data_IF_591187733298
#
_entry.id   IF_591187733298
#
_cell.length_a   1.000
_cell.length_b   1.000
_cell.length_c   1.000
_cell.angle_alpha   90.00
_cell.angle_beta   90.00
_cell.angle_gamma   90.00
#
_symmetry.space_group_name_H-M   'P 1'
#
loop_
_entity.id
_entity.type
_entity.pdbx_description
1 polymer ?
#
# COMPACT_ATOMS: atom_id res chain seq x y z
N UNK A 1 7.94 7.24 9.49
CA UNK A 1 6.94 7.85 8.03
C UNK A 1 6.40 6.89 7.85
N UNK A 2 5.66 7.29 6.96
CA UNK A 2 4.41 6.29 6.46
C UNK A 2 5.11 5.86 4.83
N UNK A 3 4.82 5.02 4.35
CA UNK A 3 4.92 4.42 3.10
C UNK A 3 3.65 3.94 2.99
N UNK A 4 2.31 4.18 1.76
CA UNK A 4 1.30 3.79 1.51
C UNK A 4 1.12 3.42 0.20
N UNK A 5 0.44 2.51 -0.47
CA UNK A 5 0.63 2.11 -1.80
C UNK A 5 -1.14 1.38 -2.49
N UNK A 6 -1.19 1.04 -3.55
CA UNK A 6 -2.77 0.13 -3.63
C UNK A 6 -2.19 -0.48 -4.52
N UNK A 7 -2.29 -2.25 -4.59
CA UNK A 7 -2.33 -3.17 -5.32
C UNK A 7 -4.08 -3.54 -5.68
N UNK A 8 -3.95 -4.33 -6.81
CA UNK A 8 -5.16 -4.20 -7.56
C UNK A 8 -5.63 -3.21 -8.22
N UNK A 9 -7.38 -3.31 -9.13
CA UNK A 9 -7.83 -2.46 -9.41
C UNK A 9 -8.83 -2.44 -8.50
N UNK A 10 -9.49 -0.84 -8.48
CA UNK A 10 -10.88 -0.30 -7.78
C UNK A 10 -11.74 -1.01 -8.75
N UNK A 11 -12.92 -1.58 -8.01
CA UNK A 11 -14.05 -1.74 -9.03
C UNK A 11 -15.43 -0.95 -8.59
N UNK A 12 -16.04 -0.26 -9.95
CA UNK A 12 -17.37 0.33 -10.11
C UNK A 12 -17.95 -0.54 -10.58
N UNK A 13 -19.40 -0.65 -9.80
CA UNK A 13 -20.52 -1.51 -10.78
C UNK A 13 -21.46 -1.72 -9.85
N UNK A 14 -22.44 -2.05 -10.31
CA UNK A 14 -23.86 -2.81 -9.70
C UNK A 14 -23.42 -3.94 -8.90
N UNK A 15 -22.43 -4.97 -9.07
CA UNK A 15 -21.92 -5.75 -8.56
C UNK A 15 -20.60 -5.49 -8.70
N UNK A 16 -19.99 -5.38 -7.13
CA UNK A 16 -18.29 -5.45 -7.06
C UNK A 16 -18.13 -6.47 -6.35
N UNK A 17 -17.00 -7.12 -6.80
CA UNK A 17 -16.46 -7.81 -5.59
C UNK A 17 -15.24 -7.90 -5.04
N UNK A 18 -15.55 -7.55 -3.64
CA UNK A 18 -14.53 -7.55 -1.91
C UNK A 18 -13.25 -8.34 -2.31
N UNK A 19 -12.27 -7.87 -2.36
CA UNK A 19 -11.09 -8.33 -2.49
C UNK A 19 -11.00 -8.33 -0.88
N UNK A 20 -10.14 -9.42 -0.84
CA UNK A 20 -9.52 -10.53 0.31
C UNK A 20 -8.07 -9.13 0.68
N UNK A 21 -7.99 -8.34 1.35
CA UNK A 21 -6.95 -7.48 1.88
C UNK A 21 -5.38 -9.16 2.82
N UNK A 22 -5.91 -9.97 2.90
CA UNK A 22 -4.55 -10.60 3.38
C UNK A 22 -4.31 -11.68 2.51
N UNK A 23 -4.93 -11.38 1.19
CA UNK A 23 -3.97 -11.90 -0.25
C UNK A 23 -2.94 -11.49 -0.73
N UNK A 24 -2.83 -10.25 -0.13
CA UNK A 24 -0.94 -9.25 -1.00
C UNK A 24 -0.36 -9.23 0.73
N UNK A 25 1.01 -9.47 0.93
CA UNK A 25 1.00 -8.89 2.20
C UNK A 25 1.88 -7.02 1.77
N UNK A 26 1.77 -6.68 3.03
CA UNK A 26 2.54 -4.64 3.03
C UNK A 26 3.88 -5.16 3.64
N UNK A 27 4.54 -5.13 2.95
CA UNK A 27 6.23 -5.51 3.30
C UNK A 27 6.94 -4.20 2.27
N UNK A 28 7.86 -3.81 3.22
CA UNK A 28 8.89 -2.55 2.83
C UNK A 28 9.95 -3.44 3.69
N UNK A 29 10.89 -3.23 2.42
CA UNK A 29 12.75 -3.32 2.55
C UNK A 29 13.21 -2.15 1.95
N UNK A 30 13.94 -1.66 3.21
CA UNK A 30 14.36 -0.73 3.36
C UNK A 30 16.14 -0.38 4.11
N UNK A 31 17.03 0.73 3.50
CA UNK A 31 17.92 1.20 3.84
C UNK A 31 18.55 1.95 3.71
N UNK A 32 19.52 2.41 4.37
CA UNK A 32 20.34 3.98 3.61
C UNK A 32 20.96 4.14 2.73
N UNK A 33 21.01 2.82 1.77
CA UNK A 33 21.76 3.05 0.45
C UNK A 33 21.21 2.29 -0.53
N UNK A 34 21.59 2.93 -1.52
CA UNK A 34 20.66 2.34 -2.32
C UNK A 34 21.39 0.90 -2.88
N UNK A 35 19.75 -0.40 -3.14
CA UNK A 35 20.44 -1.97 -3.44
C UNK A 35 20.95 -2.54 -2.47
N UNK A 36 20.97 -1.62 -0.82
CA UNK A 36 21.28 -2.14 0.22
C UNK A 36 19.98 -1.82 1.35
N UNK A 37 19.06 -2.81 1.20
CA UNK A 37 18.09 -3.32 2.02
C UNK A 37 17.81 -3.94 3.37
N UNK A 38 18.19 -3.90 4.34
CA UNK A 38 18.92 -4.57 5.42
C UNK A 38 17.76 -4.71 6.44
N UNK A 39 16.86 -3.71 6.29
CA UNK A 39 15.92 -3.82 7.43
C UNK A 39 14.17 -4.14 6.27
N UNK A 40 13.45 -4.77 7.10
CA UNK A 40 12.10 -5.15 7.27
C UNK A 40 10.65 -4.35 7.91
N UNK A 41 9.84 -4.28 7.12
CA UNK A 41 8.39 -3.44 7.91
C UNK A 41 7.94 -3.84 7.53
N UNK A 42 6.76 -4.17 8.25
CA UNK A 42 5.59 -4.63 7.78
C UNK A 42 4.43 -4.09 8.28
N UNK A 43 3.39 -4.13 7.59
CA UNK A 43 1.89 -2.95 8.05
C UNK A 43 0.49 -3.53 7.66
N UNK A 44 -0.23 -3.30 7.86
CA UNK A 44 -1.55 -3.39 7.83
C UNK A 44 -2.10 -3.41 6.18
N UNK A 45 -2.95 -4.32 5.68
CA UNK A 45 -3.70 -4.25 4.45
C UNK A 45 -4.83 -3.60 4.98
N UNK A 46 -5.85 -3.23 4.06
CA UNK A 46 -7.56 -2.57 3.71
C UNK A 46 -8.08 -2.51 2.64
N UNK A 47 -9.13 -2.72 2.55
CA UNK A 47 -10.14 -2.45 1.58
C UNK A 47 -11.05 -2.07 1.90
N UNK A 48 -11.26 -0.81 1.37
CA UNK A 48 -12.83 0.29 1.39
C UNK A 48 -13.79 0.09 0.21
N UNK A 49 -14.88 -0.02 0.78
CA UNK A 49 -15.94 -0.12 -0.68
C UNK A 49 -17.43 0.68 0.19
N UNK A 50 -17.77 1.31 -0.77
CA UNK A 50 -19.01 1.96 -0.57
C UNK A 50 -20.10 1.35 -1.11
N UNK A 51 -21.23 0.99 -0.70
CA UNK A 51 -22.54 0.51 -1.33
C UNK A 51 -23.68 0.83 -0.85
N UNK A 52 -24.31 1.05 -1.89
CA UNK A 52 -25.58 1.81 -2.23
C UNK A 52 -27.02 1.06 -2.65
N UNK A 53 -28.15 0.49 -1.55
CA UNK A 53 -28.96 0.06 -1.66
C UNK A 53 -30.01 0.52 -2.52
N UNK A 54 -29.86 1.26 -3.46
CA UNK A 54 -30.46 1.89 -4.53
C UNK A 54 -30.99 1.47 -5.85
N UNK A 55 -31.89 1.46 -6.80
CA UNK A 55 -31.76 1.25 -7.90
C UNK A 55 -31.08 2.53 -8.90
N UNK A 56 -30.14 2.12 -9.74
CA UNK A 56 -29.48 2.88 -10.65
C UNK A 56 -28.37 3.49 -9.83
N UNK A 57 -27.81 3.82 -8.04
CA UNK A 57 -26.61 3.92 -8.19
C UNK A 57 -25.28 2.68 -8.35
N UNK A 58 -24.32 2.96 -8.57
CA UNK A 58 -23.25 2.32 -8.69
C UNK A 58 -22.43 1.90 -7.39
N UNK A 59 -21.84 0.84 -7.17
CA UNK A 59 -21.16 0.34 -5.76
C UNK A 59 -19.80 0.91 -5.88
N UNK A 60 -18.69 0.63 -5.20
CA UNK A 60 -17.35 0.84 -5.14
C UNK A 60 -16.45 -0.03 -4.10
N UNK A 61 -15.89 -0.77 -4.65
CA UNK A 61 -14.42 -1.09 -3.85
C UNK A 61 -13.34 -0.88 -4.40
N UNK A 62 -12.43 -0.74 -3.05
CA UNK A 62 -10.78 -0.03 -3.20
C UNK A 62 -10.34 -1.09 -3.92
N UNK A 63 -9.06 -1.21 -4.42
CA UNK A 63 -7.87 -1.62 -4.70
C UNK A 63 -8.09 -2.25 -3.28
N UNK A 64 -6.65 -3.31 -3.02
CA UNK A 64 -5.75 -3.23 -1.65
C UNK A 64 -5.14 -2.28 -1.26
N UNK A 65 -5.57 -1.71 0.10
CA UNK A 65 -4.32 -0.44 0.60
C UNK A 65 -3.72 -0.58 1.52
N UNK A 66 -2.51 -0.72 1.65
CA UNK A 66 -1.18 -0.82 1.99
C UNK A 66 -0.83 -0.14 3.14
N UNK A 67 -0.12 0.21 4.05
CA UNK A 67 0.13 1.22 5.00
C UNK A 67 0.98 0.83 6.00
N UNK A 68 2.28 1.08 5.63
CA UNK A 68 3.70 0.55 6.69
C UNK A 68 4.42 1.53 7.20
N UNK A 69 4.57 1.63 8.32
CA UNK A 69 5.32 2.70 9.36
C UNK A 69 6.82 1.75 9.59
N UNK A 70 7.42 3.09 9.08
CA UNK A 70 9.11 2.74 9.19
C UNK A 70 9.34 4.12 10.39
N UNK A 71 9.76 3.32 11.41
CA UNK A 71 10.49 4.28 12.69
C UNK A 71 11.92 4.15 12.89
N UNK A 72 12.02 5.16 13.27
CA UNK A 72 13.35 5.51 13.44
C UNK A 72 14.22 6.64 13.00
N UNK A 73 15.25 6.89 13.11
CA UNK A 73 15.95 8.20 12.67
C UNK A 73 16.70 7.70 11.63
N UNK A 74 16.23 8.73 10.38
CA UNK A 74 17.05 7.94 8.97
C UNK A 74 17.13 9.15 7.65
N UNK A 75 18.73 9.52 8.01
CA UNK A 75 18.58 11.10 6.86
C UNK A 75 18.48 10.79 5.10
N UNK A 76 18.57 9.47 5.01
CA UNK A 76 18.11 9.06 3.76
C UNK A 76 17.83 7.72 3.53
N UNK A 77 16.30 7.76 2.92
CA UNK A 77 15.56 6.16 2.57
C UNK A 77 15.73 5.60 1.68
N UNK A 78 16.06 5.07 1.20
CA UNK A 78 15.86 3.92 0.12
C UNK A 78 14.65 2.56 0.52
N UNK A 79 13.96 2.39 -0.54
CA UNK A 79 12.54 1.27 -0.05
C UNK A 79 12.14 0.47 -0.95
N UNK A 80 12.06 -0.93 -1.33
CA UNK A 80 11.26 -1.07 -1.92
C UNK A 80 10.33 -1.78 -1.24
N UNK A 81 8.77 -1.60 -2.37
CA UNK A 81 7.66 -2.48 -2.07
C UNK A 81 7.34 -3.92 -2.36
N UNK A 82 7.29 -5.09 -1.99
CA UNK A 82 7.43 -6.22 -2.12
C UNK A 82 6.17 -6.02 -3.51
N UNK A 83 4.99 -6.10 -3.49
CA UNK A 83 4.13 -5.30 -4.43
C UNK A 83 4.13 -4.91 -5.92
N UNK A 84 4.80 -3.68 -5.60
CA UNK A 84 5.40 -2.78 -6.51
C UNK A 84 6.34 -3.04 -7.33
N UNK A 85 7.40 -3.71 -7.40
CA UNK A 85 8.54 -4.00 -7.82
C UNK A 85 9.31 -2.53 -8.65
N UNK A 86 9.07 -1.76 -7.35
CA UNK A 86 9.65 -0.50 -8.36
C UNK A 86 10.49 0.12 -7.00
N UNK A 87 11.81 0.66 -7.27
CA UNK A 87 12.64 1.24 -6.09
C UNK A 87 12.18 2.94 -6.33
N UNK A 88 11.60 3.36 -4.50
CA UNK A 88 11.56 4.41 -4.57
C UNK A 88 12.56 5.12 -3.79
N UNK A 89 13.16 6.75 -3.65
CA UNK A 89 13.99 7.00 -3.26
C UNK A 89 12.37 8.58 -2.76
N UNK A 90 13.42 8.79 -0.76
CA UNK A 90 12.53 9.21 -0.30
C UNK A 90 13.57 10.08 0.50
N UNK A 91 13.45 11.41 0.24
CA UNK A 91 14.48 12.07 1.14
C UNK A 91 13.51 13.08 1.90
N UNK A 92 14.10 13.08 2.94
CA UNK A 92 12.87 13.74 4.52
C UNK A 92 14.20 15.24 4.22
N UNK A 93 13.60 16.23 4.17
CA UNK A 93 13.93 17.67 4.23
C UNK A 93 14.17 17.43 5.83
N UNK A 94 15.46 18.00 6.33
CA UNK A 94 15.52 18.33 7.80
C UNK A 94 14.65 19.45 8.30
#
# INVERSE_FOLDING_TARGET
>A
MWISWVTGHAQIGANVKLLDPSSVGSEIWYGEECEKYLFVRNGPAVVYSQMYPFEGLLNYTSGIMHHVRIDGKISQLFFSAAAARSIFVSFLDK
#
